data_IF_418833327622
#
_entry.id   IF_418833327622
#
_cell.length_a   1.000
_cell.length_b   1.000
_cell.length_c   1.000
_cell.angle_alpha   90.00
_cell.angle_beta   90.00
_cell.angle_gamma   90.00
#
_symmetry.space_group_name_H-M   'P 1'
#
loop_
_entity.id
_entity.type
_entity.pdbx_description
1 polymer ?
#
# COMPACT_ATOMS: atom_id res chain seq x y z
N UNK A 1 -18.75 -18.55 0.35
CA UNK A 1 -17.72 -18.15 1.56
C UNK A 1 -15.59 -18.67 0.70
N UNK A 2 -15.58 -17.14 0.64
CA UNK A 2 -14.11 -17.20 0.29
C UNK A 2 -12.75 -17.73 1.14
N UNK A 3 -12.89 -18.37 0.76
CA UNK A 3 -10.97 -18.90 2.14
C UNK A 3 -10.27 -17.94 1.53
N UNK A 4 -9.22 -18.26 3.05
CA UNK A 4 -8.63 -17.02 3.21
C UNK A 4 -7.55 -17.51 2.35
N UNK A 5 -6.75 -18.91 2.01
CA UNK A 5 -6.12 -19.12 0.79
C UNK A 5 -6.16 -18.18 -0.56
N UNK A 6 -7.97 -18.27 -0.59
CA UNK A 6 -8.39 -17.74 -2.03
C UNK A 6 -8.22 -16.06 -1.57
N UNK A 7 -8.39 -15.32 -0.78
CA UNK A 7 -8.05 -14.00 -0.85
C UNK A 7 -6.36 -13.57 -0.76
N UNK A 8 -5.65 -14.57 -0.18
CA UNK A 8 -3.89 -14.94 0.33
C UNK A 8 -3.79 -14.51 -1.58
N UNK A 9 -4.28 -15.40 -2.71
CA UNK A 9 -4.14 -15.88 -3.87
C UNK A 9 -4.51 -14.17 -4.52
N UNK A 10 -5.37 -13.94 -4.53
CA UNK A 10 -5.81 -12.21 -4.71
C UNK A 10 -4.70 -11.04 -4.09
N UNK A 11 -3.71 -11.40 -3.46
CA UNK A 11 -3.15 -10.37 -2.70
C UNK A 11 -3.33 -10.14 -1.07
N UNK A 12 -4.37 -10.39 -0.85
CA UNK A 12 -4.83 -10.13 1.23
C UNK A 12 -3.73 -10.91 1.54
N UNK A 13 -3.04 -10.07 3.01
CA UNK A 13 -2.34 -10.40 3.81
C UNK A 13 -3.57 -10.51 4.99
N UNK A 14 -2.76 -11.57 6.32
CA UNK A 14 -3.32 -11.65 6.83
C UNK A 14 -2.25 -12.03 8.07
N UNK A 15 -2.41 -11.88 9.28
CA UNK A 15 -1.07 -11.80 10.42
C UNK A 15 -2.52 -10.48 11.67
N UNK A 16 -1.13 -10.42 12.33
CA UNK A 16 -0.65 -9.53 13.88
C UNK A 16 -0.22 -8.35 13.35
N UNK A 17 0.37 -7.90 13.09
CA UNK A 17 1.48 -6.27 12.31
C UNK A 17 1.00 -6.62 10.95
N UNK A 18 0.93 -5.30 10.10
CA UNK A 18 1.31 -4.85 9.20
C UNK A 18 2.51 -3.60 9.73
N UNK A 19 2.42 -2.97 8.25
CA UNK A 19 3.32 -1.89 7.59
C UNK A 19 2.99 -0.37 8.49
N UNK A 20 1.40 -0.24 8.73
CA UNK A 20 0.99 0.05 9.51
C UNK A 20 1.46 0.46 11.24
N UNK A 21 2.02 -0.36 11.71
CA UNK A 21 3.08 -0.57 13.09
C UNK A 21 4.37 0.47 13.35
N UNK A 22 4.57 1.03 11.64
CA UNK A 22 5.86 1.42 11.88
C UNK A 22 6.25 2.69 10.95
N UNK A 23 4.81 2.72 9.59
CA UNK A 23 4.43 3.57 8.32
C UNK A 23 3.35 4.06 8.10
N UNK A 24 3.36 5.20 7.36
CA UNK A 24 2.16 5.68 7.25
C UNK A 24 1.92 5.01 5.80
N UNK A 25 0.68 4.87 5.29
CA UNK A 25 0.26 4.49 3.63
C UNK A 25 1.67 5.18 2.42
N UNK A 26 2.64 5.78 2.92
CA UNK A 26 3.94 6.34 1.87
C UNK A 26 3.25 6.64 0.40
N UNK A 27 1.79 7.42 0.24
CA UNK A 27 1.35 7.54 -0.79
C UNK A 27 2.32 8.44 -1.69
N UNK A 28 3.02 9.42 -1.56
CA UNK A 28 3.79 10.78 -2.14
C UNK A 28 4.82 9.52 -2.99
N UNK A 29 5.74 8.87 -2.22
CA UNK A 29 6.76 7.67 -2.80
C UNK A 29 5.95 6.68 -3.54
N UNK A 30 4.70 6.29 -3.35
CA UNK A 30 3.77 5.59 -4.63
C UNK A 30 3.45 6.08 -6.10
N UNK A 31 3.03 7.08 -5.63
CA UNK A 31 2.75 8.18 -6.77
C UNK A 31 4.04 8.53 -7.58
N UNK A 32 5.37 9.26 -6.74
CA UNK A 32 6.43 9.36 -7.71
C UNK A 32 6.95 8.36 -8.13
N UNK A 33 6.90 6.81 -7.67
CA UNK A 33 7.73 5.44 -8.22
C UNK A 33 6.12 5.49 -9.59
N UNK A 34 5.27 5.26 -9.43
CA UNK A 34 4.85 5.43 -10.37
C UNK A 34 4.65 6.28 -11.95
N UNK A 35 4.48 7.26 -11.14
CA UNK A 35 5.01 8.12 -12.48
C UNK A 35 6.64 8.30 -13.24
N UNK A 36 7.73 7.40 -12.47
CA UNK A 36 8.97 7.49 -12.79
C UNK A 36 8.72 6.16 -13.47
N UNK A 37 7.80 4.99 -13.58
CA UNK A 37 8.31 4.13 -14.42
C UNK A 37 7.46 3.42 -15.20
N UNK A 38 7.49 2.20 -16.01
CA UNK A 38 6.33 1.62 -17.12
C UNK A 38 5.19 0.99 -16.30
N UNK A 39 4.10 1.44 -17.25
CA UNK A 39 2.90 0.06 -16.66
C UNK A 39 3.15 -1.22 -16.04
N UNK A 40 4.04 -1.90 -17.15
CA UNK A 40 4.58 -3.12 -16.81
C UNK A 40 6.22 -3.35 -16.31
N UNK A 41 6.16 -2.62 -15.38
CA UNK A 41 7.43 -2.25 -14.39
C UNK A 41 7.40 -3.90 -13.20
N UNK A 42 8.33 -4.74 -13.65
CA UNK A 42 9.05 -5.57 -12.63
C UNK A 42 9.10 -5.04 -11.23
N UNK A 43 8.56 -5.98 -10.12
CA UNK A 43 9.31 -5.80 -8.80
C UNK A 43 11.36 -5.22 -8.71
N UNK A 44 11.67 -6.30 -9.74
CA UNK A 44 13.06 -6.19 -9.89
C UNK A 44 13.18 -4.47 -10.52
N UNK A 45 12.56 -3.92 -11.20
CA UNK A 45 12.45 -3.31 -11.89
C UNK A 45 12.20 -1.55 -11.22
N UNK A 46 11.27 -1.98 -10.02
CA UNK A 46 11.07 -1.35 -8.95
C UNK A 46 12.13 -0.75 -8.07
N UNK A 47 12.59 -2.17 -7.42
CA UNK A 47 13.67 -2.01 -6.23
C UNK A 47 15.08 -1.15 -6.99
N UNK A 48 15.46 -1.19 -8.20
CA UNK A 48 16.55 -0.95 -9.20
C UNK A 48 16.07 1.03 -9.33
N UNK A 49 14.99 0.95 -9.39
CA UNK A 49 14.40 2.51 -9.48
C UNK A 49 14.50 3.33 -8.11
N UNK A 50 13.83 2.45 -7.05
CA UNK A 50 14.14 3.18 -5.54
C UNK A 50 15.63 3.44 -4.94
N UNK A 51 16.34 1.69 -5.48
CA UNK A 51 17.55 1.80 -4.53
C UNK A 51 18.82 2.03 -5.40
N UNK A 52 18.88 2.05 -6.63
CA UNK A 52 20.45 2.14 -7.41
C UNK A 52 19.66 3.60 -7.88
N UNK A 53 18.68 3.93 -8.75
CA UNK A 53 18.74 5.36 -9.11
C UNK A 53 18.16 6.56 -8.03
N UNK A 54 17.72 5.60 -6.23
CA UNK A 54 17.26 6.86 -5.58
C UNK A 54 16.10 7.99 -6.43
N UNK A 55 15.19 7.80 -6.67
CA UNK A 55 14.43 8.14 -7.21
C UNK A 55 13.39 8.69 -6.21
N UNK A 56 13.26 7.97 -5.39
CA UNK A 56 12.59 8.70 -3.76
C UNK A 56 13.52 9.70 -2.81
N UNK A 57 14.86 9.85 -3.38
CA UNK A 57 15.29 10.92 -3.16
C UNK A 57 15.76 10.51 -1.42
N UNK A 58 15.89 9.27 -1.09
CA UNK A 58 15.86 9.56 0.36
C UNK A 58 17.86 9.06 0.43
N UNK A 59 18.08 9.46 1.98
CA UNK A 59 19.65 10.21 1.87
C UNK A 59 20.81 9.06 2.10
N UNK A 60 20.00 7.50 2.21
CA UNK A 60 21.18 6.66 2.87
C UNK A 60 20.33 5.58 1.55
N UNK A 61 21.93 4.43 1.56
CA UNK A 61 20.64 3.31 0.75
C UNK A 61 20.23 2.06 1.79
N UNK A 62 20.52 2.55 3.09
CA UNK A 62 19.89 2.06 4.17
C UNK A 62 18.10 1.97 4.00
N UNK A 63 18.23 3.38 3.65
CA UNK A 63 16.98 3.45 3.74
C UNK A 63 16.26 3.53 2.50
N UNK A 64 16.62 3.49 1.34
CA UNK A 64 16.03 3.40 -0.29
C UNK A 64 15.74 1.60 0.21
N UNK A 65 16.46 0.87 0.45
CA UNK A 65 16.20 -0.34 1.07
C UNK A 65 15.13 -0.45 1.74
N UNK A 66 14.87 0.03 3.04
CA UNK A 66 13.65 0.14 4.13
C UNK A 66 12.55 0.53 2.97
N UNK A 67 12.57 1.61 2.61
CA UNK A 67 11.40 1.99 1.70
C UNK A 67 10.53 1.44 0.77
N UNK A 68 11.97 0.62 0.03
CA UNK A 68 11.34 -0.22 -1.10
C UNK A 68 10.45 -1.57 0.13
N UNK A 69 11.16 -2.09 0.76
CA UNK A 69 10.55 -2.87 1.61
C UNK A 69 8.86 -2.73 2.27
N UNK A 70 8.69 -1.78 3.00
CA UNK A 70 7.52 -1.00 3.20
C UNK A 70 6.78 -1.04 1.89
N UNK A 71 7.11 -0.41 0.60
CA UNK A 71 5.81 -0.27 -0.44
C UNK A 71 5.52 -1.61 -1.05
N UNK A 72 6.45 -2.92 -0.73
CA UNK A 72 6.06 -3.96 -1.17
C UNK A 72 5.31 -4.72 0.20
N UNK A 73 5.58 -4.28 1.51
CA UNK A 73 4.61 -5.15 2.05
C UNK A 73 3.21 -4.41 2.33
N UNK A 74 3.17 -3.13 2.18
CA UNK A 74 2.23 -2.51 1.70
C UNK A 74 1.25 -2.15 0.35
N UNK A 75 2.12 -2.55 -0.79
CA UNK A 75 0.77 -2.34 -2.12
C UNK A 75 1.55 -3.85 -2.77
N UNK A 76 2.64 -4.57 -2.22
CA UNK A 76 3.10 -5.75 -3.24
C UNK A 76 4.36 -5.60 -4.25
N UNK A 77 3.69 -4.22 -4.71
CA UNK A 77 4.99 -4.07 -6.05
C UNK A 77 5.01 -5.40 -7.11
N UNK A 78 3.89 -5.84 -7.32
CA UNK A 78 4.72 -7.25 -8.09
C UNK A 78 2.77 -7.49 -9.38
N UNK A 79 3.00 -7.44 -10.40
CA UNK A 79 2.17 -7.30 -11.30
C UNK A 79 1.50 -8.90 -11.30
N UNK A 80 1.81 -9.60 -10.45
CA UNK A 80 1.63 -11.25 -10.83
C UNK A 80 0.20 -11.47 -9.60
N UNK A 81 0.47 -10.10 -8.83
CA UNK A 81 -0.50 -10.62 -7.91
C UNK A 81 -1.73 -9.48 -8.18
N UNK A 82 -2.92 -10.29 -8.25
CA UNK A 82 -4.11 -9.49 -8.93
C UNK A 82 -4.44 -8.13 -8.19
N UNK A 83 -4.50 -7.98 -6.57
CA UNK A 83 -4.54 -6.59 -6.32
C UNK A 83 -4.11 -5.74 -6.97
N UNK A 84 -2.60 -5.66 -7.05
CA UNK A 84 -1.62 -5.10 -7.12
C UNK A 84 -1.78 -4.41 -8.63
N UNK A 85 -1.93 -5.49 -9.44
CA UNK A 85 -2.27 -5.54 -10.92
C UNK A 85 -3.59 -4.64 -11.17
N UNK A 86 -4.73 -4.65 -10.21
CA UNK A 86 -5.65 -3.87 -10.72
C UNK A 86 -5.21 -2.65 -10.16
N UNK A 87 -4.82 -2.19 -9.11
CA UNK A 87 -4.34 -0.85 -8.82
C UNK A 87 -3.35 -0.20 -9.87
N UNK A 88 -2.47 -0.82 -10.28
CA UNK A 88 -1.56 -0.35 -11.40
C UNK A 88 -1.95 0.15 -12.78
N UNK A 89 -3.10 -0.68 -12.85
CA UNK A 89 -3.94 -0.35 -14.16
C UNK A 89 -5.04 0.51 -13.98
N UNK A 90 -5.35 0.94 -13.03
CA UNK A 90 -6.36 1.94 -12.49
C UNK A 90 -5.84 3.09 -12.13
N UNK A 91 -4.45 3.15 -11.85
CA UNK A 91 -3.94 4.24 -11.23
C UNK A 91 -3.91 5.70 -12.29
N UNK A 92 -3.77 5.79 -13.46
CA UNK A 92 -3.34 6.70 -14.22
C UNK A 92 -4.90 7.30 -15.03
N UNK A 93 -5.96 6.93 -14.31
CA UNK A 93 -7.12 6.91 -15.02
C UNK A 93 -8.15 8.31 -14.17
N UNK A 94 -7.58 8.39 -13.12
CA UNK A 94 -7.76 9.35 -12.55
C UNK A 94 -6.70 9.69 -11.03
N UNK A 95 -6.22 10.75 -11.11
CA UNK A 95 -5.15 11.27 -10.50
C UNK A 95 -6.06 11.49 -9.10
N UNK A 96 -7.03 12.54 -8.76
CA UNK A 96 -8.07 12.15 -7.75
C UNK A 96 -8.61 10.82 -6.75
N UNK A 97 -8.85 10.01 -7.80
CA UNK A 97 -8.89 8.70 -7.15
C UNK A 97 -7.81 7.74 -6.42
N UNK A 98 -6.48 8.20 -6.50
CA UNK A 98 -5.13 7.48 -6.46
C UNK A 98 -5.23 7.09 -5.07
N UNK A 99 -5.72 8.67 -4.01
CA UNK A 99 -5.71 8.27 -2.86
C UNK A 99 -6.57 6.91 -2.21
N UNK A 100 -7.70 6.67 -2.73
CA UNK A 100 -9.14 5.74 -2.42
C UNK A 100 -8.20 4.45 -2.87
N UNK A 101 -7.41 4.40 -4.18
CA UNK A 101 -7.17 3.04 -4.63
C UNK A 101 -6.36 2.53 -3.62
N UNK A 102 -4.95 3.62 -3.68
CA UNK A 102 -3.83 2.93 -2.48
C UNK A 102 -4.90 2.83 -1.42
N UNK A 103 -5.15 3.18 -0.80
CA UNK A 103 -6.01 3.18 0.73
C UNK A 103 -6.93 1.63 0.98
N UNK A 104 -7.44 1.26 -0.26
CA UNK A 104 -7.89 -0.10 -0.21
C UNK A 104 -7.56 -1.21 -0.70
N UNK A 105 -5.60 -1.22 -1.31
CA UNK A 105 -4.92 -2.11 -1.06
C UNK A 105 -4.16 -1.84 -0.11
N UNK A 106 -3.95 -1.08 0.91
CA UNK A 106 -3.55 -0.65 1.91
C UNK A 106 -4.10 -1.72 3.41
N UNK A 107 -5.77 -1.67 2.99
CA UNK A 107 -6.70 -2.29 3.79
C UNK A 107 -6.49 -3.70 3.81
N UNK A 108 -6.50 -4.19 2.47
CA UNK A 108 -6.06 -5.41 1.97
C UNK A 108 -5.06 -6.43 2.39
N UNK A 109 -4.17 -5.65 2.35
CA UNK A 109 -2.73 -5.67 2.70
C UNK A 109 -2.46 -5.64 4.71
N UNK A 110 -2.68 -4.75 5.05
CA UNK A 110 -2.44 -3.94 6.84
C UNK A 110 -3.84 -4.40 7.32
N UNK A 111 -3.84 -5.56 8.18
CA UNK A 111 -4.34 -6.13 9.26
C UNK A 111 -4.94 -5.11 10.33
N UNK A 112 -3.75 -4.42 10.35
CA UNK A 112 -4.43 -2.98 11.47
C UNK A 112 -5.06 -2.34 11.15
N UNK A 113 -4.59 -2.02 9.79
CA UNK A 113 -5.52 -0.91 8.94
C UNK A 113 -7.02 -1.50 8.72
N UNK A 114 -7.23 -2.65 8.41
CA UNK A 114 -8.31 -2.91 8.36
C UNK A 114 -9.20 -3.23 9.47
N UNK A 115 -8.47 -3.81 10.37
CA UNK A 115 -9.29 -3.56 11.60
C UNK A 115 -10.02 -2.53 12.54
N UNK A 116 -9.15 -1.10 11.84
CA UNK A 116 -9.83 0.11 12.25
C UNK A 116 -11.39 0.72 10.94
N UNK A 117 -11.84 -0.22 9.85
CA UNK A 117 -12.72 -0.26 8.78
C UNK A 117 -13.75 -0.16 9.63
N UNK A 118 -14.36 -1.07 10.30
CA UNK A 118 -15.67 -0.97 11.09
C UNK A 118 -15.66 0.24 12.07
N UNK A 119 -14.73 0.46 12.63
CA UNK A 119 -14.47 1.65 13.39
C UNK A 119 -15.44 3.45 12.82
N UNK A 120 -14.18 3.38 11.72
CA UNK A 120 -14.52 4.34 11.02
C UNK A 120 -15.53 4.45 9.96
N UNK A 121 -16.10 3.25 9.22
CA UNK A 121 -17.36 3.56 8.35
C UNK A 121 -18.81 3.61 9.73
N UNK A 122 -18.12 3.23 10.57
CA UNK A 122 -19.89 3.47 12.00
C UNK A 122 -19.63 4.87 12.54
N UNK A 123 -18.99 5.88 12.16
CA UNK A 123 -19.01 7.33 12.36
C UNK A 123 -19.55 7.69 11.38
N UNK A 124 -20.17 9.16 12.02
CA UNK A 124 -20.98 10.10 11.48
C UNK A 124 -19.93 11.08 11.22
N UNK A 125 -20.25 11.98 10.20
CA UNK A 125 -19.87 12.73 9.62
C UNK A 125 -19.20 14.09 10.34
N UNK A 126 -18.03 14.44 10.81
CA UNK A 126 -17.54 15.35 12.23
C UNK A 126 -17.47 15.08 13.38
N UNK A 127 -18.30 12.96 13.79
CA UNK A 127 -17.60 12.63 14.70
C UNK A 127 -16.43 12.81 15.48
N UNK A 128 -16.29 12.88 16.63
CA UNK A 128 -14.97 13.02 17.11
C UNK A 128 -14.33 11.54 17.42
N UNK A 129 -13.50 10.80 17.21
CA UNK A 129 -12.96 9.34 17.57
C UNK A 129 -11.75 9.53 18.48
N UNK A 130 -12.34 9.39 19.98
CA UNK A 130 -11.43 9.52 20.68
C UNK A 130 -10.16 8.06 20.60
N UNK A 131 -8.95 8.57 20.81
CA UNK A 131 -8.09 7.35 21.47
C UNK A 131 -8.43 6.74 21.96
N UNK A 132 -9.19 6.87 23.00
CA UNK A 132 -9.65 5.52 23.96
C UNK A 132 -10.35 4.29 23.36
N UNK A 133 -10.97 4.85 22.47
CA UNK A 133 -12.22 4.46 21.35
C UNK A 133 -11.30 3.17 20.48
N UNK A 134 -10.01 3.50 20.19
CA UNK A 134 -8.93 2.74 19.13
C UNK A 134 -8.06 2.04 19.94
N UNK A 135 -8.18 0.68 20.32
CA UNK A 135 -7.63 -0.35 20.87
C UNK A 135 -6.54 -0.53 20.63
#
# INVERSE_FOLDING_TARGET
MTSEDNLVSLGFKFGKNGAHSARSMMIEELSLLFLSCSENATQVDFEKDIVDFNILHKPTEKSRKLTFRHLVDLYSLDLDVPLFNVLRQWWELDEKAQPVLALQLAVARDPILRGSVPVILGLEAGEHLSRQTVK
#
